data_IF_674576878067
#
_entry.id   IF_674576878067
#
_cell.length_a   1.000
_cell.length_b   1.000
_cell.length_c   1.000
_cell.angle_alpha   90.00
_cell.angle_beta   90.00
_cell.angle_gamma   90.00
#
_symmetry.space_group_name_H-M   'P 1'
#
loop_
_entity.id
_entity.type
_entity.pdbx_description
1 polymer ?
#
# COMPACT_ATOMS: atom_id res chain seq x y z
N UNK A 1 -2.64 -26.60 10.05
CA UNK A 1 -1.80 -25.63 9.07
C UNK A 1 -2.28 -24.53 10.12
N UNK A 2 -0.51 -24.29 10.22
CA UNK A 2 -0.38 -23.10 11.10
C UNK A 2 -1.03 -21.71 9.96
N UNK A 3 -1.69 -21.35 10.55
CA UNK A 3 -2.38 -19.76 9.79
C UNK A 3 -0.97 -19.02 9.17
N UNK A 4 -0.69 -18.61 8.27
CA UNK A 4 -0.20 -17.83 7.10
C UNK A 4 -0.22 -16.68 8.24
N UNK A 5 0.88 -16.39 8.83
CA UNK A 5 1.30 -15.10 9.42
C UNK A 5 0.61 -14.06 8.73
N UNK A 6 -0.68 -13.30 9.39
CA UNK A 6 -0.97 -11.92 8.81
C UNK A 6 -0.21 -10.64 8.34
N UNK A 7 -0.15 -10.41 7.21
CA UNK A 7 0.65 -9.14 7.26
C UNK A 7 0.26 -8.00 7.96
N UNK A 8 0.55 -7.56 8.94
CA UNK A 8 0.70 -6.16 9.29
C UNK A 8 0.28 -5.52 8.65
N UNK A 9 0.65 -4.85 7.27
CA UNK A 9 0.61 -3.85 6.14
C UNK A 9 -1.01 -4.43 5.57
N UNK A 10 -0.90 -5.62 5.40
CA UNK A 10 -2.31 -6.02 4.61
C UNK A 10 -3.55 -5.56 5.81
N UNK A 11 -3.51 -5.82 7.20
CA UNK A 11 -4.19 -5.61 8.14
C UNK A 11 -4.50 -4.22 8.30
N UNK A 12 -3.23 -3.31 8.57
CA UNK A 12 -3.08 -1.97 8.34
C UNK A 12 -4.45 -1.05 7.26
N UNK A 13 -4.03 -2.20 6.06
CA UNK A 13 -4.58 -1.71 4.79
C UNK A 13 -6.30 -1.62 4.96
N UNK A 14 -6.50 -2.69 5.01
CA UNK A 14 -8.14 -3.33 5.73
C UNK A 14 -8.78 -2.67 6.72
N UNK A 15 -8.10 -1.82 7.79
CA UNK A 15 -8.06 -1.03 8.77
C UNK A 15 -8.87 0.27 7.61
N UNK A 16 -7.46 0.93 7.39
CA UNK A 16 -7.72 1.80 6.75
C UNK A 16 -8.96 2.21 6.04
N UNK A 17 -9.36 1.26 5.07
CA UNK A 17 -10.06 1.20 3.55
C UNK A 17 -11.75 1.40 4.55
N UNK A 18 -12.07 0.36 5.58
CA UNK A 18 -13.33 0.44 6.64
C UNK A 18 -13.49 1.55 7.17
N UNK A 19 -12.55 2.40 7.70
CA UNK A 19 -12.31 3.62 8.56
C UNK A 19 -12.25 4.76 7.96
N UNK A 20 -12.58 4.68 6.39
CA UNK A 20 -12.55 5.53 5.98
C UNK A 20 -11.62 6.65 5.15
N UNK A 21 -10.25 6.64 6.30
CA UNK A 21 -9.24 7.26 6.43
C UNK A 21 -8.58 7.96 5.11
N UNK A 22 -8.05 9.06 5.01
CA UNK A 22 -7.70 10.17 4.19
C UNK A 22 -6.73 9.30 2.59
N UNK A 23 -6.95 9.27 1.49
CA UNK A 23 -6.47 8.59 0.47
C UNK A 23 -4.68 8.40 0.49
N UNK A 24 -3.86 9.61 1.37
CA UNK A 24 -2.99 9.59 1.46
C UNK A 24 -2.17 8.57 2.30
N UNK A 25 -3.21 8.39 3.10
CA UNK A 25 -2.49 6.85 4.10
C UNK A 25 -2.98 5.71 3.63
N UNK A 26 -4.35 5.40 3.49
CA UNK A 26 -4.58 4.38 2.21
C UNK A 26 -3.11 3.63 1.16
N UNK A 27 -2.69 5.10 0.59
CA UNK A 27 -1.90 4.83 -0.42
C UNK A 27 -0.10 4.27 0.47
N UNK A 28 -0.49 4.68 1.48
CA UNK A 28 0.84 4.80 2.16
C UNK A 28 1.27 3.46 2.66
N UNK A 29 -0.68 2.51 2.98
CA UNK A 29 -0.61 1.25 3.73
C UNK A 29 -0.40 -0.06 2.40
N UNK A 30 -0.90 0.70 1.19
CA UNK A 30 -0.78 0.00 0.14
C UNK A 30 0.53 -0.12 -0.31
N UNK A 31 0.87 1.03 -0.28
CA UNK A 31 2.34 0.68 -1.15
C UNK A 31 3.67 0.11 0.01
N UNK A 32 3.36 -0.24 1.15
CA UNK A 32 4.19 -0.69 2.10
C UNK A 32 4.02 -2.62 2.04
N UNK A 33 2.52 -2.74 2.06
CA UNK A 33 2.28 -3.97 1.66
C UNK A 33 2.56 -4.55 0.33
N UNK A 34 2.92 -3.75 -0.42
CA UNK A 34 3.58 -4.24 -2.11
C UNK A 34 4.80 -4.12 -1.85
N UNK A 35 6.11 -3.57 -0.92
CA UNK A 35 7.23 -3.75 -1.21
C UNK A 35 7.88 -4.51 -0.16
N UNK A 36 6.53 -5.17 1.02
CA UNK A 36 7.27 -6.79 1.46
C UNK A 36 7.05 -7.43 0.53
N UNK A 37 6.23 -7.62 -0.48
CA UNK A 37 5.89 -8.88 -1.84
C UNK A 37 7.63 -9.08 -2.10
N UNK A 38 8.49 -9.79 -2.31
CA UNK A 38 9.39 -10.30 -3.09
C UNK A 38 9.61 -9.95 -4.35
N UNK A 39 9.97 -9.68 -5.00
CA UNK A 39 10.25 -9.08 -6.38
C UNK A 39 9.87 -7.71 -6.60
N UNK A 40 9.18 -7.49 -5.76
CA UNK A 40 8.65 -5.96 -6.24
C UNK A 40 9.75 -4.95 -5.64
N UNK A 41 10.18 -3.94 -7.01
CA UNK A 41 11.17 -2.88 -6.49
C UNK A 41 10.61 -1.58 -5.79
N UNK A 42 9.37 -1.33 -6.67
CA UNK A 42 8.67 0.21 -6.23
C UNK A 42 7.54 -0.05 -6.49
N UNK A 43 6.35 0.52 -5.93
CA UNK A 43 4.97 0.82 -6.12
C UNK A 43 4.58 2.34 -5.94
N UNK A 44 3.90 2.90 -7.34
CA UNK A 44 3.24 4.11 -7.36
C UNK A 44 1.50 3.70 -7.29
N UNK A 45 0.94 4.61 -6.39
CA UNK A 45 -0.49 4.88 -6.68
C UNK A 45 -0.74 6.05 -7.42
N UNK A 46 -1.17 6.19 -8.26
CA UNK A 46 -1.99 7.53 -9.32
C UNK A 46 -3.22 7.65 -9.47
N UNK A 47 -3.53 8.93 -9.46
CA UNK A 47 -5.06 9.54 -9.43
C UNK A 47 -5.16 10.07 -10.82
N UNK A 48 -5.98 9.78 -11.60
CA UNK A 48 -7.07 10.27 -12.55
C UNK A 48 -6.97 12.24 -12.61
N UNK A 49 -6.20 12.91 -13.37
CA UNK A 49 -6.67 14.35 -13.42
C UNK A 49 -7.62 14.50 -14.44
N UNK A 50 -9.14 14.56 -14.68
CA UNK A 50 -9.67 14.95 -15.43
C UNK A 50 -9.24 16.21 -16.09
N UNK A 51 -8.89 17.31 -15.68
CA UNK A 51 -8.62 18.79 -16.65
C UNK A 51 -7.49 18.30 -17.27
N UNK A 52 -6.52 17.74 -16.74
CA UNK A 52 -5.33 17.58 -17.16
C UNK A 52 -5.41 16.30 -18.47
N UNK A 53 -5.87 15.11 -18.49
CA UNK A 53 -6.26 13.83 -19.07
C UNK A 53 -4.92 13.47 -19.03
N UNK A 54 -4.45 13.26 -17.20
CA UNK A 54 -3.09 12.21 -17.13
C UNK A 54 -3.24 11.50 -15.70
N UNK A 55 -2.57 11.18 -15.49
CA UNK A 55 -2.04 10.15 -14.29
C UNK A 55 -1.09 10.66 -13.13
N UNK A 56 -1.71 11.46 -12.30
CA UNK A 56 -0.58 11.80 -10.94
C UNK A 56 -0.65 11.28 -9.69
N UNK A 57 1.16 10.77 -9.74
CA UNK A 57 1.26 10.04 -8.46
C UNK A 57 0.47 10.81 -7.33
N UNK A 58 0.09 10.39 -6.46
CA UNK A 58 -0.66 10.30 -5.22
C UNK A 58 0.84 10.45 -4.00
N UNK A 59 1.09 11.05 -3.45
CA UNK A 59 1.84 10.84 -2.14
C UNK A 59 1.08 9.63 -1.07
N UNK A 60 2.10 8.99 -0.28
CA UNK A 60 3.41 8.88 -0.86
C UNK A 60 3.81 8.16 -1.67
N UNK A 61 3.98 8.11 -2.74
CA UNK A 61 4.04 7.29 -4.22
C UNK A 61 5.29 8.18 -4.82
N UNK A 62 6.27 7.60 -4.69
CA UNK A 62 7.60 8.73 -5.43
C UNK A 62 7.02 9.28 -6.71
N UNK A 63 7.87 10.78 -7.21
CA UNK A 63 7.69 11.55 -7.74
C UNK A 63 8.13 10.76 -9.46
N UNK A 64 7.72 11.19 -10.49
CA UNK A 64 7.41 10.32 -11.53
C UNK A 64 7.73 11.44 -12.24
N UNK A 65 9.23 11.22 -13.15
CA UNK A 65 9.72 12.33 -13.66
C UNK A 65 8.74 13.22 -14.75
N UNK A 66 9.32 14.36 -15.59
CA UNK A 66 7.97 14.62 -16.09
C UNK A 66 8.25 13.96 -18.00
N UNK A 67 6.95 13.99 -18.44
CA UNK A 67 7.17 12.98 -19.60
C UNK A 67 8.36 13.84 -20.72
N UNK A 68 8.31 12.86 -21.54
CA UNK A 68 9.27 13.47 -22.55
C UNK A 68 7.90 14.26 -24.08
N UNK A 69 7.78 15.39 -24.39
CA UNK A 69 7.00 16.07 -25.44
C UNK A 69 6.57 17.32 -25.10
N UNK A 70 5.83 17.89 -25.62
CA UNK A 70 5.01 18.92 -25.71
C UNK A 70 3.85 18.79 -24.83
N UNK A 71 3.39 19.46 -23.83
CA UNK A 71 3.04 19.41 -22.44
C UNK A 71 1.34 19.38 -23.23
N UNK A 72 0.90 19.95 -23.69
CA UNK A 72 -0.28 20.74 -24.41
C UNK A 72 -0.52 19.15 -25.49
N UNK A 73 0.05 18.48 -25.36
CA UNK A 73 0.06 16.88 -26.26
C UNK A 73 -0.32 15.82 -25.43
N UNK A 74 0.50 16.07 -24.22
CA UNK A 74 0.47 14.79 -22.84
C UNK A 74 -1.76 14.34 -22.51
N UNK A 75 -1.43 13.02 -22.81
CA UNK A 75 -3.05 12.55 -22.70
C UNK A 75 -2.26 11.10 -22.41
N UNK A 76 -3.21 10.73 -21.29
CA UNK A 76 -3.34 9.33 -20.99
C UNK A 76 -4.75 9.11 -21.11
N UNK A 77 -5.50 9.17 -21.72
CA UNK A 77 -7.19 9.40 -21.94
C UNK A 77 -7.26 7.45 -23.03
N UNK A 78 -6.28 7.49 -23.93
CA UNK A 78 -6.46 6.58 -24.54
C UNK A 78 -5.88 5.06 -23.98
N UNK A 79 -5.45 5.32 -23.06
CA UNK A 79 -4.07 4.39 -21.57
C UNK A 79 -5.56 4.13 -20.57
N UNK A 80 -6.25 5.36 -20.15
CA UNK A 80 -7.46 4.99 -19.15
C UNK A 80 -8.47 4.23 -19.55
N UNK A 81 -9.02 4.64 -20.89
CA UNK A 81 -10.15 3.65 -22.25
C UNK A 81 -9.58 2.12 -22.09
N UNK A 82 -8.32 2.27 -22.27
CA UNK A 82 -7.93 0.77 -21.99
C UNK A 82 -8.05 -0.04 -20.52
N UNK A 83 -7.11 0.54 -19.84
CA UNK A 83 -7.59 -0.08 -18.16
C UNK A 83 -8.76 -0.15 -18.09
N UNK A 84 -9.89 0.80 -18.16
CA UNK A 84 -11.14 0.04 -18.01
C UNK A 84 -11.62 -0.99 -18.29
N UNK A 85 -10.99 -1.02 -19.72
CA UNK A 85 -11.87 -2.42 -20.60
C UNK A 85 -11.06 -3.82 -19.90
N UNK A 86 -9.63 -3.48 -19.90
CA UNK A 86 -8.82 -4.88 -19.53
C UNK A 86 -8.23 -5.27 -18.14
N UNK A 87 -8.55 -3.86 -17.38
CA UNK A 87 -8.47 -3.56 -15.77
C UNK A 87 -7.18 -3.68 -15.06
N UNK A 88 -6.11 -4.22 -16.69
CA UNK A 88 -4.61 -4.21 -16.34
C UNK A 88 -3.76 -3.98 -17.41
N UNK A 89 -2.68 -3.61 -17.16
CA UNK A 89 -1.58 -3.46 -18.57
C UNK A 89 -0.02 -3.66 -18.02
N UNK A 90 0.54 -4.45 -18.53
CA UNK A 90 2.05 -5.18 -18.24
C UNK A 90 2.94 -3.01 -18.88
N UNK A 91 3.72 -3.54 -17.58
CA UNK A 91 4.60 -2.00 -17.61
C UNK A 91 5.26 -2.28 -19.00
N UNK A 92 5.27 -2.96 -19.48
CA UNK A 92 6.23 -3.05 -21.06
C UNK A 92 5.66 -2.66 -21.78
N UNK A 93 4.16 -3.02 -21.73
CA UNK A 93 3.50 -2.50 -23.01
C UNK A 93 2.97 -1.28 -22.64
N UNK A 94 2.55 -0.63 -21.60
CA UNK A 94 2.05 0.67 -20.96
C UNK A 94 3.46 1.38 -21.89
N UNK A 95 4.95 0.98 -21.41
CA UNK A 95 5.86 1.94 -21.93
C UNK A 95 6.13 1.88 -23.39
N UNK A 96 5.72 1.07 -24.29
CA UNK A 96 5.33 0.88 -25.61
C UNK A 96 4.25 2.13 -26.03
N UNK A 97 2.66 2.29 -25.06
CA UNK A 97 2.28 3.37 -25.73
C UNK A 97 2.63 4.30 -26.28
N UNK A 98 1.94 5.59 -26.86
CA UNK A 98 1.93 6.44 -26.34
C UNK A 98 0.90 7.89 -25.86
N UNK A 99 1.40 7.05 -24.48
CA UNK A 99 0.98 7.69 -23.61
C UNK A 99 1.91 8.60 -22.97
N UNK A 100 1.28 9.98 -22.02
CA UNK A 100 2.06 10.65 -21.48
C UNK A 100 2.70 10.08 -20.45
N UNK A 101 1.93 9.02 -19.70
CA UNK A 101 2.57 7.58 -18.31
C UNK A 101 3.64 6.83 -19.40
N UNK A 102 3.41 6.15 -20.28
CA UNK A 102 3.86 5.80 -20.57
C UNK A 102 5.46 6.37 -20.85
N UNK A 103 5.41 7.73 -21.49
CA UNK A 103 6.69 8.47 -21.50
C UNK A 103 7.97 8.72 -20.33
N UNK A 104 6.45 8.97 -18.94
CA UNK A 104 7.04 8.94 -18.08
C UNK A 104 8.07 7.59 -17.81
N UNK A 105 7.39 6.30 -17.68
CA UNK A 105 8.23 5.03 -17.31
C UNK A 105 9.15 4.80 -17.51
N UNK A 106 8.99 5.44 -19.77
CA UNK A 106 10.53 4.98 -20.06
C UNK A 106 11.93 6.01 -19.40
N UNK A 107 11.36 7.43 -19.10
CA UNK A 107 12.66 8.52 -18.31
C UNK A 107 12.87 7.85 -17.06
N UNK A 108 12.02 7.15 -16.24
CA UNK A 108 12.09 7.02 -15.15
C UNK A 108 12.98 5.02 -14.66
N UNK A 109 13.60 4.48 -16.20
CA UNK A 109 14.18 3.20 -16.31
C UNK A 109 13.32 2.56 -15.44
N UNK A 110 12.14 2.26 -15.75
CA UNK A 110 11.06 1.56 -15.06
C UNK A 110 10.22 0.61 -16.39
N UNK A 111 11.58 -0.79 -16.29
CA UNK A 111 10.80 -1.74 -17.26
C UNK A 111 9.91 -2.43 -17.25
N UNK A 112 10.12 -3.76 -16.21
CA UNK A 112 9.30 -4.32 -16.06
C UNK A 112 7.99 -4.05 -15.16
N UNK A 113 7.20 -4.89 -14.71
CA UNK A 113 5.83 -5.13 -13.87
C UNK A 113 4.55 -4.99 -14.58
N UNK A 114 3.48 -4.36 -13.32
CA UNK A 114 2.02 -4.25 -14.03
C UNK A 114 1.66 -3.12 -13.47
N UNK A 115 0.62 -2.61 -14.51
CA UNK A 115 -0.68 -1.20 -14.16
C UNK A 115 -1.72 -2.14 -13.99
N UNK A 116 -2.24 -1.83 -12.46
CA UNK A 116 -3.73 -2.38 -12.37
C UNK A 116 -5.08 -0.79 -12.45
N UNK A 117 -6.03 -1.24 -13.12
CA UNK A 117 -7.17 -0.09 -12.38
C UNK A 117 -7.27 -0.75 -11.20
N UNK A 118 -7.00 0.39 -10.03
CA UNK A 118 -7.11 0.32 -8.63
C UNK A 118 -7.98 1.12 -8.02
N UNK A 119 -9.55 1.28 -7.64
CA UNK A 119 -9.97 1.71 -6.90
C UNK A 119 -9.51 2.26 -5.03
N UNK A 120 -9.00 3.31 -4.43
CA UNK A 120 -8.62 2.92 -2.90
C UNK A 120 -10.12 3.79 -2.36
N UNK A 121 -10.69 4.59 -3.12
CA UNK A 121 -11.94 5.22 -2.48
C UNK A 121 -13.10 5.04 -3.53
N UNK A 122 -14.10 5.37 -2.99
CA UNK A 122 -15.50 4.49 -4.02
C UNK A 122 -15.17 6.12 -4.80
N UNK A 123 -15.65 6.04 -6.31
CA UNK A 123 -15.78 6.77 -7.27
C UNK A 123 -14.41 7.39 -7.78
N UNK A 124 -13.02 7.30 -7.19
CA UNK A 124 -12.38 7.31 -7.92
C UNK A 124 -11.64 6.35 -9.06
N UNK A 125 -10.68 7.31 -9.99
CA UNK A 125 -10.09 6.40 -11.03
C UNK A 125 -8.91 5.91 -11.31
N UNK A 126 -8.76 5.39 -9.78
CA UNK A 126 -7.28 5.13 -8.84
C UNK A 126 -6.33 4.45 -10.07
N UNK A 127 -5.08 4.17 -10.63
CA UNK A 127 -3.99 3.62 -10.87
C UNK A 127 -2.62 2.69 -10.17
N UNK A 128 -2.73 1.39 -9.89
CA UNK A 128 -1.57 1.07 -9.25
C UNK A 128 -0.62 0.54 -10.38
N UNK A 129 0.55 1.12 -10.19
CA UNK A 129 1.83 0.67 -10.71
C UNK A 129 2.94 -0.01 -10.01
N UNK A 130 2.89 -1.44 -10.34
CA UNK A 130 4.13 -2.01 -9.25
C UNK A 130 5.48 -2.70 -10.45
N UNK A 131 6.50 -2.06 -10.30
CA UNK A 131 7.71 -2.48 -10.71
C UNK A 131 7.97 -3.74 -10.34
N UNK A 132 8.81 -4.51 -11.42
CA UNK A 132 9.46 -5.44 -11.05
C UNK A 132 10.80 -5.74 -11.57
N UNK A 133 11.89 -6.54 -10.61
CA UNK A 133 12.75 -6.78 -11.37
C UNK A 133 13.24 -8.34 -12.69
N UNK A 134 11.77 -8.57 -12.79
CA UNK A 134 12.00 -10.03 -13.46
C UNK A 134 10.52 -9.06 -14.50
N UNK A 135 10.65 -9.58 -15.86
CA UNK A 135 9.86 -9.42 -17.06
C UNK A 135 8.18 -10.40 -16.27
N UNK A 136 8.04 -11.36 -16.13
CA UNK A 136 6.91 -12.19 -15.85
C UNK A 136 7.05 -12.74 -14.25
N UNK A 137 5.80 -12.25 -13.64
CA UNK A 137 6.32 -12.47 -12.27
C UNK A 137 4.53 -12.88 -11.85
N UNK A 138 4.71 -14.48 -12.33
CA UNK A 138 3.10 -14.87 -11.92
C UNK A 138 2.07 -14.36 -10.45
N UNK A 139 3.47 -13.90 -9.19
CA UNK A 139 2.88 -13.81 -7.94
C UNK A 139 2.19 -12.24 -8.32
N UNK A 140 2.73 -11.26 -9.29
CA UNK A 140 1.25 -9.90 -9.40
C UNK A 140 0.16 -9.84 -10.40
N UNK A 141 0.60 -11.38 -11.60
CA UNK A 141 -0.97 -11.49 -12.06
C UNK A 141 -1.83 -12.19 -10.99
N UNK A 142 -1.67 -12.64 -9.64
CA UNK A 142 -2.40 -13.15 -8.19
C UNK A 142 -2.63 -11.69 -7.73
N UNK A 143 -1.76 -10.88 -7.59
CA UNK A 143 -1.63 -9.98 -7.19
C UNK A 143 -3.01 -8.88 -7.53
N UNK A 144 -3.29 -9.22 -8.47
CA UNK A 144 -4.26 -7.81 -9.60
C UNK A 144 -5.43 -8.76 -9.45
N UNK A 145 -5.53 -10.37 -9.54
CA UNK A 145 -6.62 -11.30 -9.17
C UNK A 145 -7.32 -10.36 -7.86
N UNK A 146 -6.48 -10.68 -6.93
CA UNK A 146 -7.17 -10.80 -5.33
C UNK A 146 -7.35 -10.09 -5.28
N UNK A 147 -6.51 -8.64 -4.98
CA UNK A 147 -6.39 -7.31 -4.29
C UNK A 147 -7.48 -6.25 -4.82
N UNK A 148 -8.06 -6.02 -5.80
CA UNK A 148 -9.16 -5.09 -6.75
C UNK A 148 -10.52 -5.85 -5.48
N UNK A 149 -10.60 -7.26 -5.81
CA UNK A 149 -12.13 -8.20 -4.64
C UNK A 149 -12.25 -7.80 -3.56
N UNK A 150 -10.72 -7.85 -2.78
CA UNK A 150 -10.25 -8.03 -1.59
C UNK A 150 -10.89 -6.48 -0.57
N UNK A 151 -10.09 -5.29 -1.45
CA UNK A 151 -10.48 -4.38 -1.14
C UNK A 151 -11.97 -3.69 -1.17
N UNK A 152 -12.31 -4.12 -2.03
CA UNK A 152 -13.84 -3.79 -2.32
C UNK A 152 -14.48 -4.65 -0.88
N UNK A 153 -14.32 -5.80 -0.94
CA UNK A 153 -15.10 -6.53 0.23
C UNK A 153 -14.56 -5.68 1.55
N UNK A 154 -13.36 -5.68 1.64
CA UNK A 154 -12.75 -4.37 3.09
C UNK A 154 -14.13 -3.40 3.11
N UNK A 155 -14.37 -2.42 2.80
CA UNK A 155 -14.93 -1.51 2.71
C UNK A 155 -16.69 -1.88 3.15
N UNK A 156 -16.88 -2.64 3.05
CA UNK A 156 -18.43 -3.49 3.26
C UNK A 156 -18.72 -3.80 5.16
N UNK A 157 -17.04 -4.13 5.95
CA UNK A 157 -16.91 -4.79 7.12
C UNK A 157 -16.94 -3.85 7.60
N UNK A 158 -17.30 -3.67 8.95
CA UNK A 158 -16.92 -2.65 10.06
C UNK A 158 -16.66 -3.52 10.94
N UNK A 159 -15.40 -3.16 11.80
CA UNK A 159 -15.18 -3.98 12.66
C UNK A 159 -14.40 -3.14 14.17
N UNK A 160 -14.61 -3.81 15.59
CA UNK A 160 -15.32 -3.11 16.34
C UNK A 160 -13.73 -2.26 16.88
N UNK A 161 -12.73 -2.51 16.25
CA UNK A 161 -11.69 -1.94 17.05
C UNK A 161 -11.21 -0.63 16.65
N UNK A 162 -11.92 0.78 17.50
CA UNK A 162 -11.88 1.78 16.18
C UNK A 162 -10.64 3.05 16.85
N UNK A 163 -9.58 2.10 18.40
CA UNK A 163 -9.28 3.29 18.69
C UNK A 163 -7.79 3.18 18.60
N UNK A 164 -7.14 2.54 17.75
CA UNK A 164 -5.72 2.32 16.88
C UNK A 164 -5.71 3.12 16.49
N UNK A 165 -6.62 3.66 15.37
CA UNK A 165 -6.55 4.51 14.31
C UNK A 165 -6.61 5.93 14.69
N UNK A 166 -7.26 6.35 15.55
CA UNK A 166 -7.57 7.70 16.22
C UNK A 166 -6.44 8.12 17.53
N UNK A 167 -5.65 7.22 17.77
CA UNK A 167 -4.29 7.40 18.91
C UNK A 167 -3.48 8.28 17.98
N UNK A 168 -3.17 9.42 18.25
CA UNK A 168 -2.15 10.13 17.76
C UNK A 168 -1.12 10.14 18.40
N UNK A 169 -0.68 9.48 19.12
CA UNK A 169 1.16 8.44 19.89
C UNK A 169 1.18 7.40 18.72
N UNK A 170 2.91 7.26 18.55
CA UNK A 170 3.01 5.69 17.98
C UNK A 170 2.76 4.36 18.90
N UNK A 171 1.36 3.61 17.99
CA UNK A 171 0.74 2.80 18.87
C UNK A 171 0.78 1.45 17.76
N UNK A 172 0.67 0.32 18.08
CA UNK A 172 0.62 -0.83 17.22
C UNK A 172 0.10 -2.42 18.18
N UNK A 173 -0.46 -3.04 17.40
CA UNK A 173 -1.27 -4.11 18.33
C UNK A 173 -0.53 -5.37 17.93
N UNK A 174 -0.11 -6.35 19.29
CA UNK A 174 0.36 -7.49 19.33
C UNK A 174 -0.33 -8.50 19.18
N UNK A 175 -0.04 -9.65 18.85
CA UNK A 175 -1.35 -10.99 18.93
C UNK A 175 -0.64 -11.60 20.49
N UNK A 176 -1.26 -12.75 20.80
CA UNK A 176 -0.68 -13.29 22.12
C UNK A 176 0.74 -13.60 22.47
N UNK A 177 1.44 -14.07 20.68
CA UNK A 177 2.82 -14.84 20.94
C UNK A 177 3.47 -13.43 20.48
N UNK A 178 3.06 -12.22 20.46
CA UNK A 178 3.81 -11.04 20.86
C UNK A 178 4.49 -10.50 19.54
N UNK A 179 3.51 -10.95 18.44
CA UNK A 179 3.69 -10.50 17.17
C UNK A 179 2.78 -9.23 16.48
N UNK A 180 3.81 -8.11 16.05
CA UNK A 180 2.98 -7.33 15.51
C UNK A 180 1.67 -7.62 14.59
N UNK A 181 0.62 -7.30 14.77
CA UNK A 181 -0.51 -7.36 13.96
C UNK A 181 -0.89 -6.26 13.16
N UNK A 182 -0.98 -5.21 13.89
CA UNK A 182 -0.90 -4.08 13.06
C UNK A 182 -0.52 -2.54 13.75
N UNK A 183 -0.36 -1.66 12.90
CA UNK A 183 0.51 -0.22 13.01
C UNK A 183 -0.97 0.81 12.88
N UNK A 184 -0.55 1.81 14.24
CA UNK A 184 -1.38 3.21 13.38
C UNK A 184 -0.30 3.94 12.38
N UNK A 185 -0.62 5.08 12.05
CA UNK A 185 -0.37 5.99 11.46
C UNK A 185 1.44 6.44 11.98
N UNK A 186 0.81 7.03 12.83
CA UNK A 186 2.09 7.72 13.88
C UNK A 186 3.10 6.96 14.09
N UNK A 187 2.91 5.50 14.31
CA UNK A 187 4.02 4.34 14.13
C UNK A 187 4.41 4.16 13.23
N UNK A 188 3.91 3.88 11.92
CA UNK A 188 4.48 4.21 10.40
C UNK A 188 5.14 5.00 9.98
N UNK A 189 4.51 6.06 10.25
CA UNK A 189 5.75 7.06 10.07
C UNK A 189 6.83 7.49 10.76
N UNK A 190 7.12 6.91 12.23
CA UNK A 190 8.11 6.70 12.72
C UNK A 190 8.85 5.66 12.13
N UNK A 191 8.08 4.55 11.49
CA UNK A 191 9.21 3.47 11.25
C UNK A 191 9.51 3.63 9.37
N UNK A 192 9.76 4.58 9.09
CA UNK A 192 9.43 5.10 7.74
C UNK A 192 9.49 3.76 6.73
N UNK A 193 11.05 4.11 5.51
CA UNK A 193 11.30 3.07 4.64
C UNK A 193 11.94 1.40 5.38
N UNK A 194 11.84 1.57 6.69
CA UNK A 194 12.89 0.66 6.86
C UNK A 194 12.32 -0.74 6.91
N UNK A 195 12.98 -1.77 7.11
CA UNK A 195 12.78 -3.43 7.13
C UNK A 195 11.09 -3.25 8.48
N UNK A 196 10.53 -4.40 7.24
CA UNK A 196 9.18 -4.60 8.50
C UNK A 196 9.54 -4.81 10.30
N UNK A 197 10.96 -6.15 10.42
CA UNK A 197 11.34 -6.29 11.91
C UNK A 197 11.64 -5.29 12.58
N UNK A 198 11.93 -4.18 11.95
CA UNK A 198 12.74 -3.10 12.66
C UNK A 198 11.59 -2.42 13.83
N UNK A 199 9.86 -2.57 13.57
CA UNK A 199 9.38 -2.38 14.78
C UNK A 199 9.89 -2.96 15.91
N UNK A 200 10.56 -3.94 16.07
CA UNK A 200 11.07 -4.89 17.54
C UNK A 200 12.07 -3.72 18.43
N UNK A 201 12.77 -3.12 17.79
CA UNK A 201 13.45 -1.74 18.71
C UNK A 201 13.10 -0.46 18.97
N UNK A 202 11.52 -0.59 18.85
CA UNK A 202 10.76 0.47 19.29
C UNK A 202 10.07 -0.02 21.01
N UNK A 203 10.10 -1.32 20.79
CA UNK A 203 9.32 -1.75 21.87
C UNK A 203 10.39 -2.18 23.19
N UNK A 204 10.39 -2.58 24.20
CA UNK A 204 10.89 -2.62 25.32
C UNK A 204 11.70 -4.02 25.42
N UNK A 205 12.67 -4.75 25.66
CA UNK A 205 13.70 -5.98 25.54
C UNK A 205 12.72 -6.57 25.93
N UNK A 206 11.82 -6.54 26.99
CA UNK A 206 10.88 -7.59 27.77
C UNK A 206 9.65 -7.42 27.47
N UNK A 207 9.04 -7.02 26.22
CA UNK A 207 7.97 -6.72 25.74
C UNK A 207 6.88 -8.23 25.32
N UNK A 208 7.97 -9.57 25.14
CA UNK A 208 7.16 -10.42 25.26
C UNK A 208 6.76 -11.47 26.83
N UNK A 209 7.30 -11.13 27.50
CA UNK A 209 6.83 -11.09 28.73
C UNK A 209 5.71 -10.38 29.22
N UNK A 210 5.98 -8.99 28.74
CA UNK A 210 4.86 -8.33 29.13
C UNK A 210 3.14 -8.63 28.46
N UNK A 211 3.44 -9.12 27.16
CA UNK A 211 2.06 -9.47 26.52
C UNK A 211 1.77 -10.60 27.03
N UNK A 212 2.38 -11.69 27.84
CA UNK A 212 1.68 -13.14 28.19
C UNK A 212 1.57 -12.65 29.99
N UNK A 213 2.22 -11.22 30.51
CA UNK A 213 1.41 -10.96 31.83
C UNK A 213 0.26 -10.36 31.87
N UNK A 214 -0.01 -9.85 30.55
CA UNK A 214 -0.99 -8.65 30.39
C UNK A 214 -2.56 -9.94 29.93
N UNK A 215 -2.45 -10.61 29.10
CA UNK A 215 -3.02 -11.83 29.14
C UNK A 215 -3.63 -12.76 30.00
N UNK A 216 -2.21 -12.79 30.96
CA UNK A 216 -2.52 -14.00 32.04
C UNK A 216 -3.32 -13.19 33.32
N UNK A 217 -3.39 -11.74 33.64
CA UNK A 217 -3.88 -11.23 34.29
C UNK A 217 -5.61 -9.96 33.74
N UNK A 218 -5.39 -10.87 32.46
CA UNK A 218 -6.49 -9.87 31.68
C UNK A 218 -6.81 -8.41 32.22
N UNK A 219 -5.48 -7.67 32.38
CA UNK A 219 -5.39 -6.22 32.60
C UNK A 219 -4.18 -5.58 31.55
N UNK A 220 -4.52 -4.42 31.52
CA UNK A 220 -4.32 -3.52 30.72
C UNK A 220 -2.90 -2.87 31.85
N UNK A 221 -1.59 -2.64 30.70
CA UNK A 221 -0.23 -2.53 31.41
C UNK A 221 -0.22 -1.00 30.67
N UNK A 222 -0.15 -0.08 31.80
CA UNK A 222 0.32 1.27 31.78
C UNK A 222 1.91 1.89 31.86
N UNK A 223 2.08 2.77 31.02
CA UNK A 223 3.51 3.32 31.32
C UNK A 223 5.00 2.39 32.08
N UNK A 224 5.40 1.55 31.05
CA UNK A 224 6.47 0.87 30.95
C UNK A 224 7.60 1.70 30.99
N UNK A 225 8.50 2.11 31.67
CA UNK A 225 9.94 2.26 31.31
C UNK A 225 10.57 0.85 30.66
N UNK A 226 11.34 1.77 29.70
CA UNK A 226 12.34 0.91 28.54
C UNK A 226 13.39 0.74 29.54
N UNK A 227 14.22 0.11 30.18
CA UNK A 227 14.89 -0.81 30.87
C UNK A 227 16.63 -1.43 29.59
#
# INVERSE_FOLDING_TARGET
>A
MSPLPASPALNSLLRLLREGAPLVERVGALRRLLLEHPGTRQAWYLAWQPQAQTYTPVPPSPALPPGAGEPNRASDLALRERLVRDGRLALDELRRSASWLGARLRRAGVEHGMAFALDLQAGDEGLLLVASDTPQSAALDWLGLLLAPLLAAARGVTRAAPFLAADPQPALLLDGEAQAVEFNQAFLALLGERPREAWRAYLPANHGQLVRASLGQARALGEVEAE
#
